data_IF_622408351299
#
_entry.id   IF_622408351299
#
_cell.length_a   1.000
_cell.length_b   1.000
_cell.length_c   1.000
_cell.angle_alpha   90.00
_cell.angle_beta   90.00
_cell.angle_gamma   90.00
#
_symmetry.space_group_name_H-M   'P 1'
#
loop_
_entity.id
_entity.type
_entity.pdbx_description
1 polymer ?
#
# COMPACT_ATOMS: atom_id res chain seq x y z
N UNK A 1 -3.61 -40.15 4.16
CA UNK A 1 -4.36 -40.84 5.09
C UNK A 1 -2.99 -41.16 5.94
N UNK A 2 -2.50 -41.98 5.35
CA UNK A 2 -0.84 -42.59 5.44
C UNK A 2 -0.15 -41.43 5.87
N UNK A 3 -0.02 -40.11 5.40
CA UNK A 3 1.11 -39.17 5.62
C UNK A 3 0.45 -38.92 6.43
N UNK A 4 -1.04 -38.69 7.32
CA UNK A 4 -1.74 -37.98 8.55
C UNK A 4 -1.43 -38.53 9.80
N UNK A 5 -0.89 -40.33 9.27
CA UNK A 5 -0.66 -40.74 10.54
C UNK A 5 0.48 -40.63 10.97
N UNK A 6 1.63 -40.39 10.15
CA UNK A 6 2.87 -40.34 9.76
C UNK A 6 3.30 -39.08 10.80
N UNK A 7 2.67 -38.01 10.31
CA UNK A 7 2.71 -36.41 10.96
C UNK A 7 1.85 -36.72 12.56
N UNK A 8 1.34 -37.39 12.63
CA UNK A 8 0.47 -37.22 14.34
C UNK A 8 1.58 -38.09 15.17
N UNK A 9 2.37 -38.62 14.60
CA UNK A 9 3.25 -39.78 15.43
C UNK A 9 4.62 -38.42 15.34
N UNK A 10 4.93 -38.09 14.62
CA UNK A 10 6.02 -37.03 14.50
C UNK A 10 5.59 -36.04 15.73
N UNK A 11 4.93 -35.67 15.65
CA UNK A 11 4.15 -34.35 16.69
C UNK A 11 3.72 -34.63 17.52
N UNK A 12 3.73 -36.01 17.85
CA UNK A 12 3.10 -36.53 19.26
C UNK A 12 1.84 -36.44 20.18
N UNK A 13 0.81 -36.16 18.62
CA UNK A 13 -0.29 -35.78 18.84
C UNK A 13 -1.11 -36.68 18.96
N UNK A 14 -0.77 -37.68 19.62
CA UNK A 14 -2.44 -38.66 20.27
C UNK A 14 -1.71 -39.77 19.00
N UNK A 15 -2.58 -41.40 18.98
CA UNK A 15 -2.29 -42.29 18.57
C UNK A 15 -3.62 -42.42 17.31
N UNK A 16 -3.20 -41.77 16.03
CA UNK A 16 -4.59 -42.21 15.48
C UNK A 16 -3.53 -43.20 13.80
N UNK A 17 -4.42 -44.57 14.03
CA UNK A 17 -4.23 -45.51 12.88
C UNK A 17 -5.42 -45.52 12.14
N UNK A 18 -4.86 -45.83 10.80
CA UNK A 18 -5.51 -46.17 9.58
C UNK A 18 -5.73 -47.75 8.85
N UNK A 19 -6.54 -48.10 8.67
CA UNK A 19 -6.77 -49.86 8.49
C UNK A 19 -6.64 -49.64 6.64
N UNK A 20 -5.20 -49.87 5.89
CA UNK A 20 -4.85 -50.20 4.87
C UNK A 20 -5.33 -51.76 4.10
N UNK A 21 -5.35 -51.40 2.55
CA UNK A 21 -5.67 -53.06 2.34
C UNK A 21 -4.43 -53.93 1.99
N UNK A 22 -4.49 -55.30 2.01
CA UNK A 22 -3.30 -55.65 2.28
C UNK A 22 -2.66 -55.83 1.06
N UNK A 23 -3.14 -55.22 -0.38
CA UNK A 23 -2.46 -54.55 -1.58
C UNK A 23 -2.70 -53.54 -1.45
N UNK A 24 -1.15 -52.47 -0.85
CA UNK A 24 -1.29 -51.14 -0.63
C UNK A 24 -1.34 -50.63 -2.12
N UNK A 25 -1.98 -49.62 -2.29
CA UNK A 25 -1.64 -48.85 -3.57
C UNK A 25 -0.49 -48.38 -3.66
N UNK A 26 0.46 -48.84 -4.81
CA UNK A 26 2.43 -48.57 -5.29
C UNK A 26 1.89 -46.87 -4.82
N UNK A 27 1.82 -45.89 -4.46
CA UNK A 27 2.10 -44.79 -3.59
C UNK A 27 1.83 -44.71 -2.15
N UNK A 28 1.50 -45.69 -1.44
CA UNK A 28 1.58 -46.28 -0.13
C UNK A 28 2.53 -46.73 0.16
N UNK A 29 2.84 -47.66 -0.94
CA UNK A 29 4.51 -48.64 -0.67
C UNK A 29 5.66 -47.59 -1.04
N UNK A 30 5.68 -46.11 -1.83
CA UNK A 30 6.48 -45.46 -1.69
C UNK A 30 6.50 -44.67 -0.67
N UNK A 31 5.46 -43.96 -0.25
CA UNK A 31 5.40 -43.29 1.40
C UNK A 31 6.00 -44.24 2.28
N UNK A 32 6.05 -45.23 2.17
CA UNK A 32 6.75 -46.31 3.26
C UNK A 32 8.10 -46.15 3.23
N UNK A 33 8.60 -46.49 2.13
CA UNK A 33 9.97 -46.39 1.73
C UNK A 33 11.11 -45.14 1.92
N UNK A 34 9.97 -43.66 1.70
CA UNK A 34 10.27 -42.65 2.13
C UNK A 34 10.42 -42.66 3.93
N UNK A 35 9.41 -42.94 4.55
CA UNK A 35 9.41 -42.84 5.82
C UNK A 35 10.73 -43.74 6.58
N UNK A 36 10.61 -44.71 6.01
CA UNK A 36 11.77 -45.80 6.88
C UNK A 36 13.22 -45.44 5.87
N UNK A 37 13.60 -44.62 5.48
CA UNK A 37 14.40 -43.87 5.17
C UNK A 37 15.43 -44.93 4.20
N UNK A 38 14.78 -45.79 3.53
CA UNK A 38 15.36 -46.73 2.78
C UNK A 38 16.18 -45.84 1.60
N UNK A 39 15.91 -44.62 1.21
CA UNK A 39 17.15 -44.00 0.58
C UNK A 39 18.23 -43.44 1.32
N UNK A 40 19.30 -44.44 1.17
CA UNK A 40 20.22 -43.50 2.17
C UNK A 40 21.02 -42.38 1.64
N UNK A 41 20.83 -41.21 1.46
CA UNK A 41 22.03 -40.21 1.48
C UNK A 41 23.19 -40.10 2.74
N UNK A 42 24.25 -40.45 2.30
CA UNK A 42 25.59 -40.00 3.52
C UNK A 42 25.37 -38.48 2.90
N UNK A 43 25.30 -38.00 4.61
CA UNK A 43 25.80 -36.42 4.63
C UNK A 43 26.47 -36.53 5.91
N UNK A 44 27.48 -36.27 5.85
CA UNK A 44 28.84 -36.33 6.46
C UNK A 44 28.74 -34.81 6.85
N UNK A 45 28.51 -34.06 7.90
CA UNK A 45 28.53 -32.67 8.39
C UNK A 45 29.83 -32.09 8.79
N UNK A 46 29.60 -30.66 9.17
CA UNK A 46 30.61 -29.68 9.90
C UNK A 46 29.60 -28.79 9.94
N UNK A 47 29.93 -28.25 11.81
CA UNK A 47 29.33 -27.52 12.11
C UNK A 47 30.07 -26.04 12.11
N UNK A 48 29.16 -25.45 12.72
CA UNK A 48 29.61 -23.96 13.26
C UNK A 48 30.84 -23.19 13.74
N UNK A 49 31.63 -22.04 12.77
CA UNK A 49 31.62 -20.97 13.88
C UNK A 49 32.04 -19.35 12.86
N UNK A 50 31.64 -18.51 13.41
CA UNK A 50 32.23 -16.70 13.52
C UNK A 50 32.99 -16.38 12.67
N UNK A 51 32.22 -15.47 12.47
CA UNK A 51 33.35 -13.89 12.20
C UNK A 51 33.14 -13.61 10.60
N UNK A 52 33.20 -11.95 10.79
CA UNK A 52 33.21 -10.80 10.10
C UNK A 52 32.90 -10.55 8.85
N UNK A 53 32.31 -9.45 8.77
CA UNK A 53 31.86 -8.51 6.93
C UNK A 53 33.31 -8.36 6.56
N UNK A 54 33.45 -8.47 5.37
CA UNK A 54 33.95 -7.26 4.49
C UNK A 54 33.24 -7.48 3.11
N UNK A 55 33.08 -6.35 2.82
CA UNK A 55 32.46 -6.03 1.49
C UNK A 55 34.18 -6.04 0.36
N UNK A 56 33.84 -6.13 -1.04
CA UNK A 56 34.40 -5.89 -2.04
C UNK A 56 33.32 -6.61 -3.07
N UNK A 57 32.67 -6.12 -3.68
CA UNK A 57 33.31 -5.44 -5.23
C UNK A 57 33.67 -6.69 -6.40
N UNK A 58 32.30 -7.17 -7.29
CA UNK A 58 32.59 -8.43 -8.67
C UNK A 58 33.23 -7.61 -9.77
N UNK A 59 34.60 -7.50 -10.17
CA UNK A 59 34.70 -6.80 -11.33
C UNK A 59 35.60 -8.30 -11.84
N UNK A 60 34.81 -8.66 -13.58
CA UNK A 60 34.53 -9.31 -14.26
C UNK A 60 36.34 -10.07 -14.81
N UNK A 61 36.61 -11.05 -14.82
CA UNK A 61 37.31 -11.56 -16.06
C UNK A 61 38.05 -12.87 -15.34
N UNK A 62 37.21 -13.62 -16.64
CA UNK A 62 38.38 -14.70 -17.63
C UNK A 62 38.90 -16.09 -16.85
N UNK A 63 38.27 -17.04 -17.64
CA UNK A 63 38.99 -18.18 -18.02
C UNK A 63 39.39 -19.20 -16.92
N UNK A 64 39.02 -20.08 -17.11
CA UNK A 64 39.62 -21.14 -16.38
C UNK A 64 38.71 -22.69 -16.29
N UNK A 65 38.75 -23.63 -17.35
CA UNK A 65 38.06 -24.74 -17.11
C UNK A 65 39.08 -25.76 -16.36
N UNK A 66 38.47 -26.35 -15.07
CA UNK A 66 38.82 -27.47 -14.75
C UNK A 66 37.18 -28.03 -14.01
N UNK A 67 37.16 -29.02 -14.96
CA UNK A 67 35.94 -30.13 -14.21
C UNK A 67 36.15 -30.91 -13.08
N UNK A 68 35.25 -30.83 -12.08
CA UNK A 68 35.22 -32.16 -11.18
C UNK A 68 33.92 -32.72 -11.43
N UNK A 69 33.91 -33.88 -12.37
CA UNK A 69 33.02 -34.62 -12.68
C UNK A 69 31.61 -34.65 -11.51
N UNK A 70 30.55 -34.59 -11.64
CA UNK A 70 29.67 -35.30 -11.01
C UNK A 70 29.08 -36.76 -11.77
N UNK A 71 29.10 -37.43 -11.08
CA UNK A 71 28.90 -39.04 -11.17
C UNK A 71 27.02 -39.09 -11.48
N UNK A 72 26.79 -39.02 -12.83
CA UNK A 72 25.63 -39.49 -13.77
C UNK A 72 25.75 -40.76 -14.09
N UNK A 73 24.88 -41.34 -13.76
CA UNK A 73 24.88 -42.99 -14.17
C UNK A 73 23.46 -42.82 -14.92
N UNK A 74 23.75 -41.78 -16.10
CA UNK A 74 22.64 -41.63 -17.02
C UNK A 74 23.68 -41.68 -18.51
N UNK A 75 24.22 -42.69 -18.84
CA UNK A 75 25.10 -42.99 -20.15
C UNK A 75 24.81 -43.98 -20.86
N UNK A 76 23.27 -43.86 -21.34
CA UNK A 76 23.19 -45.18 -22.25
C UNK A 76 21.47 -44.01 -23.10
N UNK A 77 21.28 -42.91 -22.81
CA UNK A 77 20.93 -41.74 -23.34
C UNK A 77 21.66 -41.32 -24.26
N UNK A 78 21.82 -41.84 -25.73
CA UNK A 78 22.56 -40.71 -27.18
C UNK A 78 22.32 -39.36 -26.50
N UNK A 79 23.63 -38.45 -26.06
CA UNK A 79 23.35 -36.90 -26.58
C UNK A 79 22.22 -36.41 -27.80
N UNK A 80 21.48 -35.95 -27.21
CA UNK A 80 20.51 -35.24 -28.44
C UNK A 80 21.13 -34.37 -29.04
N UNK A 81 22.40 -33.99 -29.77
CA UNK A 81 22.60 -33.01 -30.57
C UNK A 81 21.67 -32.31 -31.28
N UNK A 82 21.12 -31.74 -30.63
CA UNK A 82 20.07 -30.32 -31.39
C UNK A 82 21.10 -29.65 -32.46
N UNK A 83 20.61 -29.81 -33.78
CA UNK A 83 20.79 -29.65 -34.71
C UNK A 83 21.50 -27.95 -34.57
N UNK A 84 22.48 -27.84 -35.04
CA UNK A 84 22.96 -25.96 -35.59
C UNK A 84 21.82 -25.62 -35.71
N UNK A 85 20.92 -25.51 -36.67
CA UNK A 85 19.62 -25.41 -37.65
C UNK A 85 18.65 -24.84 -36.06
N UNK A 86 18.45 -25.56 -35.80
CA UNK A 86 17.42 -25.58 -34.01
C UNK A 86 18.20 -24.43 -32.72
N UNK A 87 19.59 -24.54 -32.92
CA UNK A 87 20.08 -23.62 -31.67
C UNK A 87 20.27 -22.27 -32.33
N UNK A 88 20.23 -22.00 -33.65
CA UNK A 88 19.60 -20.60 -33.86
C UNK A 88 17.49 -20.86 -34.01
N UNK A 89 17.37 -20.42 -33.01
CA UNK A 89 15.50 -20.20 -33.28
C UNK A 89 15.69 -19.14 -33.67
N UNK A 90 15.53 -18.96 -35.19
CA UNK A 90 14.96 -17.80 -35.99
C UNK A 90 13.51 -17.32 -35.41
N UNK A 91 13.90 -16.22 -34.75
CA UNK A 91 12.65 -15.57 -34.67
C UNK A 91 11.88 -15.26 -35.46
N UNK A 92 10.58 -16.42 -35.37
CA UNK A 92 9.71 -15.85 -36.32
C UNK A 92 9.83 -14.92 -37.15
N UNK A 93 9.93 -14.77 -38.22
CA UNK A 93 9.86 -13.29 -38.57
C UNK A 93 8.18 -12.22 -38.72
N UNK A 94 7.50 -13.01 -37.90
CA UNK A 94 5.75 -12.51 -37.06
C UNK A 94 6.48 -11.86 -35.77
N UNK A 95 7.21 -11.80 -35.14
CA UNK A 95 8.00 -11.61 -33.68
C UNK A 95 8.05 -10.26 -34.36
N UNK A 96 8.21 -9.76 -35.27
CA UNK A 96 7.77 -8.13 -35.89
C UNK A 96 6.91 -7.66 -36.28
N UNK A 97 5.47 -8.74 -36.32
CA UNK A 97 4.52 -8.20 -36.46
C UNK A 97 3.41 -7.48 -34.91
N UNK A 98 4.40 -7.13 -34.16
CA UNK A 98 3.45 -5.96 -32.95
C UNK A 98 3.87 -4.65 -33.70
N UNK A 99 3.36 -4.67 -35.12
CA UNK A 99 3.47 -3.71 -36.11
C UNK A 99 1.91 -2.77 -35.75
N UNK A 100 2.26 -1.24 -34.95
CA UNK A 100 1.72 -0.04 -34.46
C UNK A 100 0.24 -0.30 -34.39
N UNK A 101 0.00 -1.05 -33.61
CA UNK A 101 -1.22 -0.54 -32.77
C UNK A 101 -1.23 0.63 -32.80
N UNK A 102 -2.52 2.00 -33.56
CA UNK A 102 -2.99 2.91 -33.26
C UNK A 102 -3.17 2.89 -31.78
N UNK A 103 -3.09 4.06 -30.81
CA UNK A 103 -2.96 4.81 -29.57
C UNK A 103 -4.75 5.12 -29.81
N UNK A 104 -5.21 4.35 -29.33
CA UNK A 104 -6.87 4.86 -28.64
C UNK A 104 -7.11 6.44 -28.46
N UNK A 105 -7.77 7.30 -29.17
CA UNK A 105 -8.28 8.53 -28.82
C UNK A 105 -9.41 8.48 -27.77
N UNK A 106 -10.38 7.74 -27.70
CA UNK A 106 -11.46 7.44 -26.87
C UNK A 106 -11.27 6.59 -25.48
N UNK A 107 -11.63 6.85 -24.35
CA UNK A 107 -12.30 6.33 -23.09
C UNK A 107 -12.60 5.33 -23.52
N UNK A 108 -13.94 4.49 -24.34
CA UNK A 108 -14.90 3.91 -24.42
C UNK A 108 -13.71 2.47 -25.18
N UNK A 109 -12.58 3.02 -25.99
CA UNK A 109 -11.86 1.93 -27.06
C UNK A 109 -10.86 1.59 -25.91
N UNK A 110 -10.12 2.62 -24.81
CA UNK A 110 -9.20 1.72 -24.09
C UNK A 110 -10.29 0.84 -23.27
N UNK A 111 -11.83 0.84 -22.68
CA UNK A 111 -12.29 -0.10 -22.07
C UNK A 111 -12.26 -1.40 -22.62
N UNK A 112 -12.63 -1.22 -23.82
CA UNK A 112 -12.95 -2.36 -25.03
C UNK A 112 -11.13 -3.00 -24.66
N UNK A 113 -9.98 -2.15 -25.15
CA UNK A 113 -8.24 -2.54 -25.31
C UNK A 113 -8.22 -3.40 -24.09
N UNK A 114 -9.20 -2.66 -22.69
CA UNK A 114 -8.58 -3.24 -21.12
C UNK A 114 -9.00 -4.78 -21.07
N UNK A 115 -10.13 -4.92 -21.99
CA UNK A 115 -10.68 -6.26 -22.19
C UNK A 115 -10.03 -7.57 -23.38
N UNK A 116 -8.58 -7.01 -23.54
CA UNK A 116 -8.29 -8.07 -24.79
C UNK A 116 -7.49 -9.07 -24.39
N UNK A 117 -7.42 -10.68 -24.81
CA UNK A 117 -7.10 -11.39 -23.77
C UNK A 117 -5.82 -12.09 -24.55
N UNK A 118 -6.40 -11.95 -25.69
CA UNK A 118 -4.76 -12.52 -27.01
C UNK A 118 -4.13 -11.23 -27.33
N UNK A 119 -4.34 -10.35 -27.74
CA UNK A 119 -3.50 -8.98 -28.52
C UNK A 119 -3.26 -8.01 -26.80
N UNK A 120 -1.64 -8.33 -26.72
CA UNK A 120 -0.55 -7.80 -25.68
C UNK A 120 -0.82 -6.06 -26.19
N UNK A 121 -0.70 -5.83 -26.93
CA UNK A 121 -0.01 -4.37 -28.16
C UNK A 121 -1.46 -3.95 -28.06
N UNK A 122 -2.46 -4.06 -28.28
CA UNK A 122 -3.70 -3.59 -28.41
C UNK A 122 -4.26 -2.97 -26.50
N UNK A 123 -4.00 -4.04 -26.22
CA UNK A 123 -4.13 -4.01 -24.29
C UNK A 123 -2.93 -2.83 -23.93
N UNK A 124 -1.81 -2.92 -24.16
CA UNK A 124 -0.63 -2.00 -23.84
C UNK A 124 -0.79 -0.67 -24.46
N UNK A 125 -1.56 -0.79 -25.49
CA UNK A 125 -1.56 0.83 -26.36
C UNK A 125 -3.08 1.36 -25.44
N UNK A 126 -3.97 0.53 -25.12
CA UNK A 126 -4.96 1.16 -24.25
C UNK A 126 -4.49 1.76 -22.90
N UNK A 127 -3.68 1.14 -22.05
CA UNK A 127 -3.26 0.91 -20.80
C UNK A 127 -2.77 2.04 -20.47
N UNK A 128 -1.91 2.50 -21.29
CA UNK A 128 -0.99 3.34 -21.38
C UNK A 128 -1.30 4.83 -21.71
N UNK A 129 -2.00 4.63 -22.68
CA UNK A 129 -3.21 5.69 -23.13
C UNK A 129 -4.30 6.37 -22.01
N UNK A 130 -4.58 5.78 -21.27
CA UNK A 130 -5.67 6.27 -20.21
C UNK A 130 -5.05 7.28 -19.60
N UNK A 131 -3.68 6.77 -18.63
CA UNK A 131 -3.59 8.38 -17.79
C UNK A 131 -3.62 9.73 -17.90
N UNK A 132 -3.21 10.01 -19.22
CA UNK A 132 -3.33 11.36 -19.90
C UNK A 132 -5.07 11.58 -19.73
N UNK A 133 -5.48 11.05 -20.73
CA UNK A 133 -6.95 10.66 -20.92
C UNK A 133 -7.77 11.02 -19.79
N UNK A 134 -7.68 10.52 -18.87
CA UNK A 134 -8.44 10.76 -17.79
C UNK A 134 -7.82 12.08 -17.07
N UNK A 135 -6.82 12.66 -16.84
CA UNK A 135 -5.95 13.66 -16.27
C UNK A 135 -6.39 15.04 -17.54
N UNK A 136 -6.90 14.79 -18.37
CA UNK A 136 -7.41 15.99 -19.59
C UNK A 136 -8.92 15.77 -19.65
N UNK A 137 -10.09 14.98 -18.77
CA UNK A 137 -11.51 14.93 -19.15
C UNK A 137 -11.46 14.65 -20.66
N UNK A 138 -11.04 13.44 -21.09
CA UNK A 138 -11.41 13.33 -22.78
C UNK A 138 -12.48 13.18 -22.91
N UNK A 139 -12.93 13.02 -24.04
CA UNK A 139 -14.35 13.34 -24.95
C UNK A 139 -14.83 11.53 -24.13
N UNK A 140 -16.50 11.44 -23.61
CA UNK A 140 -16.67 10.25 -23.36
C UNK A 140 -16.52 9.96 -21.91
N UNK A 141 -15.41 10.61 -20.95
CA UNK A 141 -14.90 10.45 -19.62
C UNK A 141 -15.90 10.17 -18.89
N UNK A 142 -16.90 11.03 -18.79
CA UNK A 142 -17.70 11.57 -17.96
C UNK A 142 -18.87 10.51 -17.77
N UNK A 143 -19.55 10.48 -19.00
CA UNK A 143 -20.17 9.20 -19.33
C UNK A 143 -19.91 7.75 -18.90
N UNK A 144 -18.13 7.16 -18.93
CA UNK A 144 -17.63 6.26 -19.16
C UNK A 144 -16.83 5.69 -17.69
N UNK A 145 -16.83 6.67 -16.49
CA UNK A 145 -16.02 7.62 -15.62
C UNK A 145 -15.76 6.32 -14.47
N UNK A 146 -17.44 5.89 -14.27
CA UNK A 146 -17.68 4.84 -13.11
C UNK A 146 -17.50 3.10 -13.79
N UNK A 147 -17.91 2.89 -15.33
CA UNK A 147 -17.96 1.79 -15.77
C UNK A 147 -15.99 1.71 -16.32
N UNK A 148 -15.00 2.93 -16.12
CA UNK A 148 -13.45 2.87 -16.05
C UNK A 148 -13.38 2.16 -15.21
N UNK A 149 -14.03 2.89 -13.94
CA UNK A 149 -13.28 2.68 -12.45
C UNK A 149 -13.68 1.06 -11.91
N UNK A 150 -14.45 0.79 -12.47
CA UNK A 150 -14.83 -0.92 -11.89
C UNK A 150 -14.04 -1.74 -13.17
N UNK A 151 -13.64 -0.72 -14.30
CA UNK A 151 -13.08 -2.24 -15.17
C UNK A 151 -11.75 -2.24 -14.63
N UNK A 152 -10.96 -0.96 -14.07
CA UNK A 152 -9.84 -0.79 -13.64
C UNK A 152 -9.42 -2.07 -12.18
N UNK A 153 -10.55 -2.13 -11.35
CA UNK A 153 -10.69 -2.36 -10.02
C UNK A 153 -10.39 -4.17 -10.40
N UNK A 154 -11.34 -4.05 -11.70
CA UNK A 154 -11.45 -6.11 -11.88
C UNK A 154 -10.66 -6.34 -12.79
N UNK A 155 -9.77 -5.38 -13.27
CA UNK A 155 -8.58 -5.69 -14.23
C UNK A 155 -7.30 -6.82 -13.65
N UNK A 156 -7.33 -7.62 -14.30
CA UNK A 156 -6.52 -9.16 -14.20
C UNK A 156 -5.23 -8.94 -14.96
N UNK A 157 -4.31 -9.28 -14.68
CA UNK A 157 -2.86 -8.97 -15.46
C UNK A 157 -2.70 -10.42 -16.00
N UNK A 158 -3.05 -10.75 -17.47
CA UNK A 158 -2.85 -11.69 -18.03
C UNK A 158 -1.71 -11.92 -18.97
N UNK A 159 -1.37 -11.28 -18.91
CA UNK A 159 -0.43 -10.76 -19.99
C UNK A 159 1.87 -10.47 -19.42
N UNK A 160 1.28 -10.44 -17.87
CA UNK A 160 3.00 -10.02 -17.40
C UNK A 160 2.64 -9.08 -17.40
N UNK A 161 2.33 -7.75 -17.45
CA UNK A 161 2.86 -7.06 -17.80
C UNK A 161 3.47 -6.34 -17.14
N UNK A 162 5.02 -5.32 -17.05
CA UNK A 162 6.02 -4.86 -16.30
C UNK A 162 4.81 -3.30 -15.83
N UNK A 163 5.28 -3.79 -14.24
CA UNK A 163 4.48 -2.70 -13.18
C UNK A 163 2.87 -2.48 -13.55
N UNK A 164 2.62 -3.51 -13.55
CA UNK A 164 1.23 -3.52 -13.90
C UNK A 164 0.16 -3.34 -12.82
N UNK A 165 0.11 -3.72 -11.59
CA UNK A 165 -0.35 -3.52 -10.22
C UNK A 165 -0.46 -1.71 -9.84
N UNK A 166 1.22 -1.24 -10.31
CA UNK A 166 1.56 0.26 -9.99
C UNK A 166 0.93 0.85 -10.46
N UNK A 167 0.95 0.99 -12.05
CA UNK A 167 0.04 1.70 -13.12
C UNK A 167 -1.21 1.20 -13.18
N UNK A 168 -1.69 0.24 -12.50
CA UNK A 168 -3.42 -0.09 -12.19
C UNK A 168 -3.68 1.16 -10.92
N UNK A 169 -3.11 1.06 -9.99
CA UNK A 169 -3.29 1.75 -9.16
C UNK A 169 -3.14 3.44 -8.69
N UNK A 170 -2.48 3.41 -10.21
CA UNK A 170 -2.59 5.17 -10.37
C UNK A 170 -3.46 5.24 -11.54
N UNK A 171 -3.97 4.35 -12.27
CA UNK A 171 -4.95 4.65 -13.30
C UNK A 171 -6.28 4.97 -12.40
N UNK A 172 -6.40 4.09 -11.19
CA UNK A 172 -7.82 4.43 -10.17
C UNK A 172 -7.62 5.70 -9.81
N UNK A 173 -6.11 5.74 -9.25
CA UNK A 173 -5.74 7.01 -8.51
C UNK A 173 -6.42 8.53 -9.32
N UNK A 174 -5.91 7.76 -10.81
CA UNK A 174 -6.39 9.13 -11.81
C UNK A 174 -7.92 9.54 -11.70
N UNK A 175 -8.76 8.49 -11.98
CA UNK A 175 -9.93 8.01 -11.85
C UNK A 175 -10.38 9.41 -10.90
N UNK A 176 -10.27 8.47 -9.35
CA UNK A 176 -10.46 9.28 -8.21
C UNK A 176 -10.05 11.11 -7.94
N UNK A 177 -9.19 11.13 -8.46
CA UNK A 177 -8.34 12.57 -8.83
C UNK A 177 -9.09 13.66 -9.94
N UNK A 178 -9.70 12.73 -10.64
CA UNK A 178 -10.44 13.90 -11.43
C UNK A 178 -11.52 13.84 -11.30
N UNK A 179 -12.42 13.39 -10.66
CA UNK A 179 -13.79 12.62 -10.51
C UNK A 179 -14.24 12.50 -8.92
N UNK A 180 -14.26 13.22 -8.19
CA UNK A 180 -14.50 13.00 -6.50
C UNK A 180 -15.51 11.84 -6.12
N UNK A 181 -16.37 11.77 -6.83
CA UNK A 181 -17.56 11.32 -6.33
C UNK A 181 -17.37 9.73 -6.63
N UNK A 182 -16.22 9.31 -8.09
CA UNK A 182 -15.91 7.80 -7.85
C UNK A 182 -15.50 7.15 -6.28
N UNK A 183 -15.29 8.16 -5.47
CA UNK A 183 -14.37 8.11 -4.22
C UNK A 183 -15.65 7.26 -3.43
N UNK A 184 -16.78 7.41 -3.69
CA UNK A 184 -18.06 6.71 -2.50
C UNK A 184 -18.14 5.67 -3.13
N UNK A 185 -18.29 5.80 -4.79
CA UNK A 185 -18.26 4.59 -5.17
C UNK A 185 -17.53 3.34 -5.34
N UNK A 186 -16.00 3.76 -5.24
CA UNK A 186 -15.24 2.63 -4.69
C UNK A 186 -15.21 1.81 -3.68
N UNK A 187 -15.44 2.80 -2.20
CA UNK A 187 -16.06 2.35 -1.38
C UNK A 187 -17.11 1.37 -1.01
N UNK A 188 -18.30 1.58 -1.74
CA UNK A 188 -19.30 0.70 -1.92
C UNK A 188 -18.66 -0.34 -2.63
N UNK A 189 -18.31 -0.67 -3.76
CA UNK A 189 -17.31 -1.55 -4.41
C UNK A 189 -16.12 -2.72 -3.03
N UNK A 190 -15.24 -1.77 -2.28
CA UNK A 190 -15.10 -2.57 -1.69
C UNK A 190 -16.01 -2.92 -0.65
N UNK A 191 -16.81 -2.41 -0.02
CA UNK A 191 -17.72 -2.85 0.99
C UNK A 191 -18.72 -4.18 0.38
N UNK A 192 -18.72 -4.73 -0.59
CA UNK A 192 -19.48 -5.17 -1.84
C UNK A 192 -19.06 -6.97 -1.78
N UNK A 193 -20.21 -7.65 -1.87
CA UNK A 193 -19.99 -9.11 -1.49
C UNK A 193 -19.27 -9.75 -3.14
N UNK A 194 -18.88 -8.75 -3.75
CA UNK A 194 -18.51 -9.24 -5.40
C UNK A 194 -17.02 -9.08 -5.72
N UNK A 195 -16.27 -7.91 -4.46
CA UNK A 195 -15.17 -7.56 -4.28
C UNK A 195 -14.49 -8.78 -3.78
N UNK A 196 -12.94 -8.76 -4.35
CA UNK A 196 -11.89 -9.44 -3.72
C UNK A 196 -11.53 -8.89 -3.02
N UNK A 197 -10.62 -10.10 -1.65
CA UNK A 197 -9.76 -8.59 -0.87
C UNK A 197 -8.31 -8.36 -1.28
N UNK A 198 -7.94 -9.03 -2.59
CA UNK A 198 -6.75 -7.98 -3.24
C UNK A 198 -7.02 -6.36 -4.05
N UNK A 199 -8.78 -6.69 -4.51
CA UNK A 199 -9.16 -5.54 -4.93
C UNK A 199 -9.28 -4.50 -4.20
N UNK A 200 -9.92 -5.07 -2.77
CA UNK A 200 -10.51 -4.40 -1.46
C UNK A 200 -9.44 -3.32 -0.88
N UNK A 201 -7.49 -4.03 -0.92
CA UNK A 201 -6.65 -3.35 -0.91
C UNK A 201 -6.21 -2.05 -1.77
N UNK A 202 -6.59 -2.81 -3.15
CA UNK A 202 -6.02 -2.05 -4.00
C UNK A 202 -6.75 -0.49 -4.14
N UNK A 203 -8.24 -0.62 -3.83
CA UNK A 203 -9.23 0.46 -3.68
C UNK A 203 -8.64 1.44 -2.39
N UNK A 204 -8.52 0.71 -1.16
CA UNK A 204 -7.85 1.68 -0.07
C UNK A 204 -6.21 2.09 -0.33
N UNK A 205 -5.81 1.56 -1.26
CA UNK A 205 -4.31 2.09 -1.67
C UNK A 205 -4.33 3.21 -2.43
N UNK A 206 -5.34 3.32 -3.10
CA UNK A 206 -5.64 4.01 -4.37
C UNK A 206 -6.26 5.69 -3.64
N UNK A 207 -7.37 5.21 -2.58
CA UNK A 207 -7.81 6.09 -1.97
C UNK A 207 -6.91 7.54 -1.40
N UNK A 208 -5.69 6.04 -0.60
CA UNK A 208 -5.23 7.19 0.15
C UNK A 208 -4.26 7.82 -0.71
N UNK A 209 -3.77 7.49 -2.25
CA UNK A 209 -3.13 8.06 -2.60
C UNK A 209 -3.63 9.37 -3.30
N UNK A 210 -4.68 8.99 -3.78
CA UNK A 210 -5.57 10.29 -4.21
C UNK A 210 -5.68 11.24 -3.50
N UNK A 211 -5.90 11.06 -1.70
CA UNK A 211 -6.22 11.90 -1.07
C UNK A 211 -4.81 12.76 -1.11
N UNK A 212 -3.42 12.08 -0.84
CA UNK A 212 -3.01 12.39 -0.66
C UNK A 212 -2.23 13.63 -1.91
N UNK A 213 -2.68 13.38 -3.36
CA UNK A 213 -1.99 14.40 -4.57
C UNK A 213 -3.17 15.59 -4.07
N UNK A 214 -4.35 15.31 -3.55
CA UNK A 214 -5.08 16.64 -3.69
C UNK A 214 -4.76 17.27 -2.31
N UNK A 215 -4.06 16.76 -1.43
CA UNK A 215 -3.51 17.40 -0.39
C UNK A 215 -1.95 18.05 -0.70
N UNK A 216 -1.13 17.95 -1.54
CA UNK A 216 0.02 17.97 -1.35
C UNK A 216 -0.24 19.21 -2.44
N UNK A 217 1.33 20.05 -2.05
CA UNK A 217 1.08 21.65 -2.96
C UNK A 217 1.43 20.57 -4.42
N UNK A 218 0.81 21.19 -5.38
CA UNK A 218 0.75 20.99 -6.65
C UNK A 218 2.04 21.57 -6.87
N UNK A 219 3.47 20.50 -7.49
CA UNK A 219 4.84 21.23 -7.55
C UNK A 219 3.95 21.83 -9.40
N UNK A 220 3.36 23.39 -9.73
CA UNK A 220 3.39 23.80 -10.50
C UNK A 220 4.56 23.62 -11.32
N UNK A 221 4.97 22.59 -12.74
CA UNK A 221 5.44 22.65 -13.54
C UNK A 221 5.25 23.68 -14.33
N UNK A 222 6.13 24.99 -13.86
CA UNK A 222 6.64 25.74 -15.30
C UNK A 222 6.93 25.14 -16.53
N UNK A 223 5.84 25.09 -17.23
CA UNK A 223 6.57 24.43 -18.67
C UNK A 223 4.98 24.10 -19.50
N UNK A 224 4.69 24.90 -19.02
CA UNK A 224 3.47 25.02 -20.62
C UNK A 224 3.44 26.65 -21.33
N UNK A 225 4.72 26.45 -22.37
CA UNK A 225 4.58 27.84 -22.91
C UNK A 225 3.08 28.28 -23.65
N UNK A 226 2.96 29.50 -22.88
CA UNK A 226 1.69 30.42 -23.52
C UNK A 226 3.00 31.17 -24.74
N UNK A 227 3.01 30.51 -25.50
CA UNK A 227 3.92 31.46 -26.62
C UNK A 227 2.42 31.97 -27.59
N UNK A 228 1.75 33.09 -26.72
CA UNK A 228 0.92 33.95 -27.87
C UNK A 228 1.48 34.28 -28.89
N UNK A 229 0.82 34.13 -29.80
CA UNK A 229 1.43 34.55 -31.10
C UNK A 229 0.81 36.17 -30.99
N UNK A 230 2.38 37.04 -30.48
CA UNK A 230 1.68 38.46 -30.84
C UNK A 230 1.65 38.85 -32.54
N UNK A 231 0.38 39.51 -33.29
CA UNK A 231 0.53 39.56 -34.66
C UNK A 231 1.26 41.00 -34.37
N UNK A 232 1.86 41.02 -35.74
CA UNK A 232 2.59 41.76 -36.05
C UNK A 232 1.68 43.55 -36.81
N UNK A 233 1.97 44.89 -36.04
CA UNK A 233 1.47 45.81 -36.67
C UNK A 233 2.11 47.12 -35.97
N UNK A 234 2.26 48.61 -35.45
CA UNK A 234 3.53 48.90 -36.55
C UNK A 234 3.65 50.68 -36.53
N UNK A 235 4.80 50.76 -36.24
CA UNK A 235 5.41 52.29 -35.91
C UNK A 235 4.71 53.45 -35.07
N UNK A 236 5.77 53.74 -34.48
CA UNK A 236 5.63 55.49 -34.25
C UNK A 236 6.70 55.76 -32.78
N UNK A 237 7.82 56.54 -33.33
CA UNK A 237 8.35 57.61 -32.71
C UNK A 237 8.63 57.49 -31.19
N UNK A 238 10.30 58.34 -31.54
CA UNK A 238 10.93 58.89 -29.89
C UNK A 238 10.25 59.59 -29.24
N UNK A 239 10.35 59.68 -27.82
CA UNK A 239 10.52 60.92 -26.79
C UNK A 239 11.26 59.93 -25.09
N UNK A 240 12.30 61.18 -24.72
CA UNK A 240 12.81 61.43 -23.77
C UNK A 240 12.25 61.72 -22.81
N UNK A 241 12.71 61.54 -21.78
CA UNK A 241 12.04 62.07 -20.43
C UNK A 241 11.90 60.81 -19.11
N UNK A 242 12.63 61.29 -17.88
CA UNK A 242 12.65 61.02 -16.72
C UNK A 242 12.21 59.89 -15.80
N UNK A 243 13.61 59.61 -15.41
CA UNK A 243 13.33 57.99 -14.42
C UNK A 243 12.84 59.12 -13.17
N UNK A 244 11.75 58.36 -12.84
CA UNK A 244 11.23 58.47 -11.19
C UNK A 244 11.82 57.19 -10.19
N UNK A 245 12.88 57.72 -9.74
CA UNK A 245 13.26 56.67 -8.91
C UNK A 245 12.28 56.04 -7.57
N UNK A 246 11.42 55.18 -7.87
CA UNK A 246 10.35 54.12 -6.88
C UNK A 246 11.34 53.45 -6.01
N UNK A 247 11.11 53.95 -4.37
CA UNK A 247 11.48 53.38 -3.39
C UNK A 247 10.80 52.24 -3.21
N UNK A 248 11.80 50.74 -3.95
CA UNK A 248 11.33 49.60 -3.87
C UNK A 248 10.92 49.13 -2.38
N UNK A 249 9.57 49.21 -1.54
CA UNK A 249 9.07 48.34 -0.84
C UNK A 249 9.15 46.98 -1.27
N UNK A 250 10.49 46.34 -0.44
CA UNK A 250 10.49 44.82 -0.18
C UNK A 250 9.28 44.60 0.22
N UNK A 251 8.03 44.11 -0.62
CA UNK A 251 6.61 43.47 0.04
C UNK A 251 7.41 42.20 0.43
N UNK A 252 7.70 41.44 1.55
CA UNK A 252 7.84 40.35 2.11
C UNK A 252 6.60 39.60 1.08
N UNK A 253 7.45 38.22 0.96
CA UNK A 253 6.42 37.27 -0.17
C UNK A 253 5.37 37.07 0.48
N UNK A 254 4.19 37.39 0.35
CA UNK A 254 3.17 37.05 0.98
C UNK A 254 2.83 35.38 0.41
N UNK A 255 3.63 34.61 1.01
CA UNK A 255 3.04 33.23 0.85
C UNK A 255 0.91 32.97 0.69
N UNK A 256 1.04 33.55 -0.42
CA UNK A 256 -0.72 32.87 -0.36
C UNK A 256 -0.62 31.25 0.30
N UNK A 257 -1.47 31.08 1.34
CA UNK A 257 -1.55 29.69 2.19
C UNK A 257 -2.84 28.98 0.75
N UNK A 258 -1.86 28.27 -0.05
CA UNK A 258 -2.73 27.45 -1.34
C UNK A 258 -3.53 26.88 0.40
N UNK A 259 -4.53 26.61 -0.60
CA UNK A 259 -6.14 26.06 0.52
C UNK A 259 -5.92 24.63 0.03
N UNK A 260 -5.98 23.77 0.84
CA UNK A 260 -6.02 22.31 0.98
C UNK A 260 -7.33 21.54 -0.21
N UNK A 261 -7.13 21.01 -1.03
CA UNK A 261 -8.13 20.58 -1.81
C UNK A 261 -8.58 19.66 -1.46
N UNK A 262 -7.90 18.73 -1.04
CA UNK A 262 -8.62 17.94 -0.10
C UNK A 262 -9.72 17.98 0.78
N UNK A 263 -9.80 19.28 1.51
CA UNK A 263 -10.31 19.55 2.63
C UNK A 263 -12.20 19.47 1.78
N UNK A 264 -12.31 20.01 0.66
CA UNK A 264 -13.91 19.67 0.03
C UNK A 264 -14.21 18.66 0.08
N UNK A 265 -13.52 17.35 -0.20
CA UNK A 265 -14.52 16.24 -0.15
C UNK A 265 -13.58 15.30 0.77
N UNK A 266 -13.05 15.49 1.47
CA UNK A 266 -12.56 14.57 2.68
C UNK A 266 -13.86 13.75 3.35
N UNK A 267 -15.19 14.52 3.17
CA UNK A 267 -16.03 13.68 4.26
C UNK A 267 -16.26 12.54 2.99
N UNK A 268 -16.43 12.82 1.38
CA UNK A 268 -17.12 12.13 0.98
C UNK A 268 -16.13 10.60 0.89
N UNK A 269 -15.04 10.99 1.42
CA UNK A 269 -14.02 9.74 1.17
C UNK A 269 -14.01 8.71 2.64
N UNK A 270 -14.10 9.74 3.70
CA UNK A 270 -14.06 9.46 5.47
C UNK A 270 -15.63 8.71 5.54
N UNK A 271 -16.45 9.29 5.28
CA UNK A 271 -17.92 8.44 6.00
C UNK A 271 -18.43 7.64 5.71
N UNK A 272 -17.87 7.18 4.14
CA UNK A 272 -18.32 5.19 3.66
C UNK A 272 -17.72 4.60 4.09
N UNK A 273 -16.17 4.62 4.86
CA UNK A 273 -15.46 3.76 5.41
C UNK A 273 -16.19 3.55 7.00
N UNK A 274 -16.64 4.15 7.66
CA UNK A 274 -17.29 4.29 8.71
C UNK A 274 -18.58 2.93 9.13
N UNK A 275 -18.78 2.27 8.03
CA UNK A 275 -19.47 1.35 8.03
C UNK A 275 -19.24 0.13 8.13
N UNK A 276 -18.22 -0.03 9.07
CA UNK A 276 -17.37 -1.14 9.86
C UNK A 276 -18.27 -2.58 10.33
N UNK A 277 -19.43 -2.35 10.65
CA UNK A 277 -20.39 -3.38 11.13
C UNK A 277 -21.72 -3.37 10.65
N UNK A 278 -21.68 -2.75 9.05
CA UNK A 278 -23.17 -2.87 8.46
C UNK A 278 -23.00 -4.38 7.36
N UNK A 279 -21.81 -4.57 7.24
CA UNK A 279 -21.60 -6.08 6.16
C UNK A 279 -21.68 -7.24 6.49
N UNK A 280 -21.67 -7.53 7.84
CA UNK A 280 -21.25 -8.60 8.54
C UNK A 280 -21.81 -9.63 8.13
N UNK A 281 -23.00 -9.87 7.49
CA UNK A 281 -22.82 -11.28 6.52
C UNK A 281 -22.05 -11.51 5.55
N UNK A 282 -21.30 -11.05 4.75
CA UNK A 282 -20.25 -11.20 4.25
C UNK A 282 -19.04 -10.84 4.23
N UNK A 283 -18.52 -9.82 5.07
CA UNK A 283 -17.34 -9.20 5.55
C UNK A 283 -17.36 -8.96 6.96
N UNK A 284 -16.80 -10.05 8.00
CA UNK A 284 -16.39 -9.78 9.10
C UNK A 284 -15.44 -8.93 9.80
N UNK A 285 -15.35 -7.88 9.45
CA UNK A 285 -14.26 -6.85 9.79
C UNK A 285 -13.59 -7.10 11.23
N UNK A 286 -14.81 -7.27 12.49
CA UNK A 286 -14.05 -7.31 13.40
C UNK A 286 -13.31 -8.60 14.24
N UNK A 287 -14.09 -9.66 13.51
CA UNK A 287 -13.15 -11.10 13.62
C UNK A 287 -12.29 -11.77 12.77
N UNK A 288 -12.98 -12.20 11.41
CA UNK A 288 -12.47 -12.94 10.30
C UNK A 288 -11.50 -12.16 9.96
N UNK A 289 -12.16 -10.98 9.13
CA UNK A 289 -11.67 -10.63 8.07
C UNK A 289 -10.72 -8.85 8.76
N UNK A 290 -10.44 -9.44 9.91
CA UNK A 290 -9.83 -7.96 10.91
C UNK A 290 -8.30 -7.22 10.66
N UNK A 291 -7.79 -8.40 9.43
CA UNK A 291 -6.77 -7.64 8.44
C UNK A 291 -7.31 -6.44 7.53
N UNK A 292 -8.25 -6.76 6.67
CA UNK A 292 -9.26 -5.88 6.14
C UNK A 292 -9.11 -4.60 7.15
N UNK A 293 -9.97 -5.01 8.10
CA UNK A 293 -10.27 -3.35 9.11
C UNK A 293 -9.02 -2.77 9.58
N UNK A 294 -7.89 -3.30 9.82
CA UNK A 294 -6.55 -2.87 9.64
C UNK A 294 -6.50 -1.62 8.50
N UNK A 295 -6.31 -1.93 7.57
CA UNK A 295 -6.48 -1.45 6.31
C UNK A 295 -7.41 -0.14 6.30
N UNK A 296 -8.51 -0.66 6.98
CA UNK A 296 -9.44 0.94 6.61
C UNK A 296 -9.35 1.71 7.86
N UNK A 297 -8.95 1.51 8.99
CA UNK A 297 -8.51 2.52 9.85
C UNK A 297 -7.05 3.28 9.47
N UNK A 298 -6.29 2.24 8.91
CA UNK A 298 -5.13 3.01 8.53
C UNK A 298 -5.22 4.09 7.63
N UNK A 299 -6.25 3.62 6.65
CA UNK A 299 -7.25 4.35 5.50
C UNK A 299 -7.36 5.53 6.12
N UNK A 300 -8.34 5.96 7.04
CA UNK A 300 -8.63 6.79 7.45
C UNK A 300 -8.23 7.90 8.18
N UNK A 301 -7.20 7.39 8.93
CA UNK A 301 -6.05 7.91 9.51
C UNK A 301 -5.37 8.84 8.53
N UNK A 302 -4.81 8.33 7.40
CA UNK A 302 -4.38 8.89 6.19
C UNK A 302 -5.30 9.88 5.59
N UNK A 303 -6.68 9.95 5.52
CA UNK A 303 -7.62 11.19 5.25
C UNK A 303 -7.56 12.26 6.48
N UNK A 304 -7.59 11.87 7.27
CA UNK A 304 -7.57 13.13 8.17
C UNK A 304 -6.32 13.77 8.34
N UNK A 305 -5.36 12.96 7.88
CA UNK A 305 -3.89 13.89 8.02
C UNK A 305 -4.00 14.80 6.52
N UNK A 306 -4.32 13.65 5.41
CA UNK A 306 -4.71 14.77 4.44
C UNK A 306 -5.79 15.86 4.31
N UNK A 307 -6.37 15.79 5.30
CA UNK A 307 -7.77 17.00 5.33
C UNK A 307 -7.02 18.37 5.90
N UNK A 308 -6.14 18.21 7.10
CA UNK A 308 -5.08 18.60 7.17
C UNK A 308 -6.23 19.89 8.66
N UNK A 309 -5.84 21.27 9.21
CA UNK A 309 -6.50 21.51 9.87
C UNK A 309 -7.78 22.51 9.40
N UNK A 310 -8.86 21.59 9.47
CA UNK A 310 -10.31 22.38 8.99
C UNK A 310 -11.18 21.40 9.63
N UNK A 311 -12.74 22.82 9.91
CA UNK A 311 -13.65 22.45 11.13
C UNK A 311 -14.15 20.91 10.83
N UNK A 312 -14.07 20.47 9.61
CA UNK A 312 -14.51 19.34 8.87
C UNK A 312 -13.72 18.10 9.54
N UNK A 313 -12.24 18.17 9.81
CA UNK A 313 -11.37 17.54 10.34
C UNK A 313 -11.78 16.85 11.53
N UNK A 314 -11.91 17.92 12.44
CA UNK A 314 -12.54 17.82 13.83
C UNK A 314 -13.71 17.07 13.92
N UNK A 315 -14.37 16.72 13.30
CA UNK A 315 -15.49 16.10 12.96
C UNK A 315 -15.75 14.43 12.58
N UNK A 316 -14.46 14.26 11.84
CA UNK A 316 -14.00 13.28 10.98
C UNK A 316 -12.83 12.66 12.70
N UNK A 317 -12.32 13.54 13.15
CA UNK A 317 -11.52 12.87 13.92
C UNK A 317 -12.46 12.50 15.25
N UNK A 318 -13.21 13.22 15.58
CA UNK A 318 -14.59 12.73 16.93
C UNK A 318 -14.51 11.55 16.23
N UNK A 319 -15.46 11.44 15.08
CA UNK A 319 -15.59 9.72 14.36
C UNK A 319 -14.88 9.34 14.86
N UNK A 320 -14.01 9.07 14.31
CA UNK A 320 -13.14 8.06 14.16
C UNK A 320 -12.69 7.93 15.53
N UNK A 321 -12.35 8.67 16.77
CA UNK A 321 -11.93 8.34 17.91
C UNK A 321 -12.83 7.32 18.51
N UNK A 322 -14.22 7.62 18.32
CA UNK A 322 -15.53 6.93 18.88
C UNK A 322 -15.11 5.48 18.70
N UNK A 323 -15.18 5.33 17.20
CA UNK A 323 -15.07 3.79 16.70
C UNK A 323 -14.02 3.18 17.16
N UNK A 324 -12.72 3.75 17.37
CA UNK A 324 -11.68 3.34 17.82
C UNK A 324 -11.63 2.94 19.15
N UNK A 325 -12.56 3.27 20.18
CA UNK A 325 -12.43 2.34 21.74
C UNK A 325 -12.72 0.98 21.69
N UNK A 326 -14.06 0.17 20.67
CA UNK A 326 -14.32 -1.17 20.83
C UNK A 326 -13.41 -1.65 20.35
N UNK A 327 -12.12 -1.20 19.34
CA UNK A 327 -11.11 -2.04 18.52
C UNK A 327 -9.85 -2.52 19.27
N UNK A 328 -9.62 -1.72 20.83
CA UNK A 328 -8.14 -1.65 21.33
C UNK A 328 -8.06 -2.73 22.28
N UNK A 329 -9.19 -3.72 22.11
CA UNK A 329 -8.93 -4.92 22.52
C UNK A 329 -9.15 -5.90 21.82
N UNK A 330 -8.94 -5.68 20.63
CA UNK A 330 -8.83 -6.73 19.25
C UNK A 330 -7.87 -7.57 19.48
N UNK A 331 -7.64 -8.63 19.13
CA UNK A 331 -6.85 -9.59 19.49
C UNK A 331 -5.92 -9.59 18.22
N UNK A 332 -6.23 -9.37 16.84
CA UNK A 332 -5.02 -9.19 15.87
C UNK A 332 -4.13 -7.20 15.98
N UNK A 333 -3.17 -7.98 16.30
CA UNK A 333 -2.37 -7.04 15.95
C UNK A 333 -2.09 -5.70 15.13
N UNK A 334 -2.06 -5.76 14.18
CA UNK A 334 -2.60 -5.06 13.55
C UNK A 334 -3.49 -3.94 13.11
N UNK A 335 -4.94 -4.37 13.87
CA UNK A 335 -5.90 -3.63 14.36
C UNK A 335 -5.49 -2.73 15.26
N UNK A 336 -4.79 -3.07 16.56
CA UNK A 336 -4.06 -2.11 17.63
C UNK A 336 -3.24 -1.49 17.31
N UNK A 337 -2.18 -1.66 16.12
CA UNK A 337 -1.58 -0.93 15.17
C UNK A 337 -2.10 0.52 14.88
N UNK A 338 -2.84 -0.36 13.93
CA UNK A 338 -3.56 1.05 13.30
C UNK A 338 -4.63 1.67 14.02
N UNK A 339 -4.83 1.42 15.30
CA UNK A 339 -6.02 2.32 16.21
C UNK A 339 -4.60 3.17 16.90
N UNK A 340 -3.58 2.75 17.03
CA UNK A 340 -2.62 4.02 17.70
C UNK A 340 -1.94 5.15 16.48
N UNK A 341 -2.08 4.25 14.85
CA UNK A 341 -1.64 5.19 13.89
C UNK A 341 -2.84 5.93 13.81
N UNK A 342 -4.29 5.66 14.48
CA UNK A 342 -5.17 6.72 13.55
C UNK A 342 -5.00 8.15 15.12
N UNK A 343 -4.76 7.89 16.13
CA UNK A 343 -4.58 8.68 17.58
C UNK A 343 -3.40 9.52 16.63
N UNK A 344 -2.60 9.30 16.74
CA UNK A 344 -0.92 9.57 16.03
C UNK A 344 -1.20 10.71 15.34
N UNK A 345 -2.58 10.46 14.26
CA UNK A 345 -2.71 11.42 12.65
C UNK A 345 -3.78 12.22 13.55
N UNK A 346 -4.65 11.97 14.50
CA UNK A 346 -5.23 12.96 14.66
C UNK A 346 -4.72 13.90 15.59
N UNK A 347 -3.34 13.46 16.73
CA UNK A 347 -2.87 14.58 16.48
C UNK A 347 -1.89 15.04 16.05
N UNK A 348 -1.18 14.53 14.96
CA UNK A 348 -0.93 15.44 14.57
C UNK A 348 -1.31 16.48 13.12
N UNK A 349 -2.88 16.31 12.85
CA UNK A 349 -3.55 17.09 12.22
C UNK A 349 -4.47 18.12 12.61
N UNK A 350 -4.55 17.77 14.30
CA UNK A 350 -5.23 19.48 14.91
C UNK A 350 -4.11 19.87 15.48
N UNK A 351 -4.96 21.07 15.88
CA UNK A 351 -3.87 21.97 16.73
C UNK A 351 -4.01 21.96 18.14
N UNK A 352 -2.67 22.30 18.89
CA UNK A 352 -3.03 21.77 20.28
C UNK A 352 -4.28 22.37 21.04
N UNK A 353 -4.62 23.94 20.32
CA UNK A 353 -5.85 24.23 21.01
C UNK A 353 -7.09 23.88 20.99
N UNK A 354 -6.77 23.00 19.52
CA UNK A 354 -8.43 22.01 19.09
C UNK A 354 -8.59 21.27 19.86
N UNK A 355 -7.02 20.56 19.88
CA UNK A 355 -7.51 18.99 21.26
C UNK A 355 -7.25 18.72 22.52
N UNK A 356 -6.94 19.93 23.28
CA UNK A 356 -7.04 20.44 24.74
C UNK A 356 -8.17 21.04 24.97
N UNK A 357 -9.19 21.55 23.47
CA UNK A 357 -10.52 22.10 23.90
C UNK A 357 -11.50 20.91 23.76
N UNK A 358 -11.36 19.86 22.54
CA UNK A 358 -12.10 18.84 22.53
C UNK A 358 -12.19 17.64 23.05
N UNK A 359 -10.54 17.20 22.76
CA UNK A 359 -10.20 15.66 23.37
C UNK A 359 -8.98 16.19 24.46
N UNK A 360 -9.58 16.78 25.77
CA UNK A 360 -8.66 16.62 27.17
C UNK A 360 -8.91 15.77 27.89
N UNK A 361 -9.87 14.69 27.82
CA UNK A 361 -9.85 13.59 28.43
C UNK A 361 -9.70 12.71 28.10
N UNK A 362 -9.94 12.01 26.41
CA UNK A 362 -9.71 11.29 25.38
C UNK A 362 -8.38 11.54 25.11
N UNK A 363 -7.34 12.23 25.26
CA UNK A 363 -5.79 12.19 24.90
C UNK A 363 -4.84 11.54 26.34
N UNK A 364 -5.58 11.85 27.83
CA UNK A 364 -4.98 11.03 28.58
C UNK A 364 -5.25 9.91 28.18
N UNK A 365 -6.41 9.32 28.21
CA UNK A 365 -7.03 7.70 27.96
C UNK A 365 -5.70 6.99 26.42
N UNK A 366 -5.76 8.17 25.43
CA UNK A 366 -5.03 7.48 24.52
C UNK A 366 -3.29 7.37 25.10
N UNK A 367 -2.87 7.96 25.37
CA UNK A 367 -1.78 7.86 26.48
C UNK A 367 -1.18 6.94 27.04
N UNK A 368 -2.53 6.46 27.79
CA UNK A 368 -2.16 4.93 28.78
C UNK A 368 -1.97 4.08 27.78
N UNK A 369 -3.29 4.06 27.32
CA UNK A 369 -3.48 2.90 26.11
C UNK A 369 -1.90 2.88 25.23
N UNK A 370 -1.53 3.94 24.46
CA UNK A 370 -0.15 3.83 23.45
C UNK A 370 1.01 3.14 24.90
N UNK A 371 1.47 3.86 25.90
CA UNK A 371 2.25 3.41 26.76
C UNK A 371 2.33 1.91 27.17
N UNK A 372 0.92 1.44 27.65
CA UNK A 372 0.75 -0.15 27.51
C UNK A 372 0.79 -1.07 26.86
N UNK A 373 0.77 -0.70 25.97
CA UNK A 373 1.01 -1.15 24.51
C UNK A 373 2.45 -1.15 23.88
N UNK A 374 3.06 -0.06 24.11
CA UNK A 374 4.56 0.28 23.82
C UNK A 374 4.92 -0.76 25.10
N UNK A 375 4.88 -0.85 26.15
CA UNK A 375 5.67 -1.89 27.01
C UNK A 375 5.41 -3.41 27.01
N UNK A 376 4.42 -3.93 26.97
CA UNK A 376 3.85 -5.27 26.83
C UNK A 376 3.00 -5.53 26.11
N UNK A 377 2.36 -5.17 24.30
CA UNK A 377 1.78 -5.77 23.49
C UNK A 377 3.03 -7.33 22.96
N UNK A 378 2.50 -8.06 22.77
CA UNK A 378 3.30 -8.96 21.92
C UNK A 378 3.90 -9.05 20.67
N UNK A 379 3.64 -8.32 19.99
CA UNK A 379 3.64 -7.54 18.42
C UNK A 379 4.85 -6.25 18.57
N UNK A 380 6.28 -6.66 17.86
CA UNK A 380 7.25 -5.76 17.53
C UNK A 380 6.33 -4.71 17.28
N UNK A 381 5.77 -4.96 15.73
CA UNK A 381 5.45 -3.80 14.85
C UNK A 381 4.91 -2.68 15.70
N UNK A 382 3.59 -3.85 16.71
CA UNK A 382 2.55 -2.73 17.54
C UNK A 382 3.74 -1.88 18.64
N UNK A 383 4.58 -2.40 19.11
CA UNK A 383 5.05 -2.04 20.35
C UNK A 383 5.88 -0.66 20.04
N UNK A 384 6.43 -0.65 18.09
CA UNK A 384 6.90 0.52 17.98
C UNK A 384 6.16 1.41 17.64
N UNK A 385 5.01 1.37 17.18
CA UNK A 385 4.23 2.09 16.10
C UNK A 385 3.01 3.01 17.84
N UNK A 386 3.29 2.01 18.95
CA UNK A 386 2.61 3.02 20.06
C UNK A 386 3.49 3.59 20.84
N UNK A 387 5.37 3.30 20.59
CA UNK A 387 6.18 3.95 21.02
C UNK A 387 5.92 5.68 20.26
N UNK A 388 5.80 5.71 18.76
CA UNK A 388 5.79 6.61 17.88
C UNK A 388 4.10 7.60 18.30
N UNK A 389 3.54 6.54 18.54
CA UNK A 389 1.82 7.54 18.76
C UNK A 389 2.16 7.93 20.71
N UNK A 390 2.73 7.42 21.43
CA UNK A 390 3.64 8.63 22.93
C UNK A 390 3.84 9.53 22.33
N UNK A 391 4.89 9.53 21.55
CA UNK A 391 5.96 10.98 21.64
C UNK A 391 4.80 11.22 20.65
N UNK A 392 4.04 11.20 19.68
CA UNK A 392 3.21 12.31 18.90
C UNK A 392 1.95 13.09 20.05
N UNK A 393 1.77 12.00 20.91
CA UNK A 393 0.74 12.45 21.81
C UNK A 393 1.20 13.53 22.84
N UNK A 394 2.21 13.10 23.29
CA UNK A 394 3.12 14.02 24.36
C UNK A 394 3.33 15.76 23.59
N UNK A 395 3.91 15.16 22.29
CA UNK A 395 4.19 16.50 21.75
C UNK A 395 3.26 17.67 21.81
N UNK A 396 1.61 17.21 21.66
CA UNK A 396 0.46 17.66 21.59
C UNK A 396 0.15 18.47 22.64
N UNK A 397 0.68 17.74 23.93
CA UNK A 397 0.19 18.68 25.35
C UNK A 397 1.21 19.29 25.77
N UNK A 398 2.67 18.96 25.76
CA UNK A 398 3.54 19.79 26.09
C UNK A 398 3.54 21.39 25.28
N UNK A 399 3.92 22.69 26.25
CA UNK A 399 3.90 23.80 25.54
C UNK A 399 5.17 23.94 25.34
N UNK A 400 6.62 23.24 25.07
CA UNK A 400 8.13 23.35 24.59
C UNK A 400 8.03 22.05 24.03
N UNK A 401 8.94 22.54 22.91
CA UNK A 401 9.85 21.50 21.53
C UNK A 401 11.04 21.64 22.28
N UNK A 402 11.28 21.08 23.74
CA UNK A 402 12.67 21.00 24.19
C UNK A 402 12.44 19.20 25.40
N UNK A 403 12.61 18.52 24.69
CA UNK A 403 13.16 17.29 25.92
C UNK A 403 12.47 16.72 27.00
N UNK A 404 11.45 16.04 26.07
CA UNK A 404 10.37 15.17 27.15
C UNK A 404 11.63 14.37 27.53
N UNK A 405 12.05 13.88 29.04
CA UNK A 405 12.52 12.58 29.17
C UNK A 405 11.74 11.81 29.58
N UNK A 406 11.09 10.81 29.37
CA UNK A 406 10.14 9.98 29.63
C UNK A 406 9.88 9.16 31.24
N UNK A 407 11.14 8.89 31.60
CA UNK A 407 11.54 8.60 32.76
C UNK A 407 11.05 9.19 33.95
N UNK A 408 10.76 10.67 34.12
CA UNK A 408 10.20 11.42 35.01
C UNK A 408 8.72 11.50 34.64
N UNK A 409 7.56 11.48 33.73
CA UNK A 409 5.99 11.70 33.81
C UNK A 409 5.73 10.41 34.46
N UNK A 410 6.39 8.98 34.23
CA UNK A 410 6.38 7.83 34.28
C UNK A 410 5.56 7.48 35.76
N UNK A 411 6.91 8.35 36.63
CA UNK A 411 7.03 8.03 38.12
C UNK A 411 6.21 9.24 38.75
N UNK A 412 5.87 10.26 38.12
CA UNK A 412 4.58 11.11 38.68
C UNK A 412 3.43 10.48 38.49
N UNK A 413 2.76 9.39 37.92
CA UNK A 413 1.47 8.99 37.72
C UNK A 413 1.01 7.72 38.31
N UNK A 414 1.87 7.41 39.02
CA UNK A 414 1.83 6.08 39.95
C UNK A 414 1.12 6.82 41.19
N UNK A 415 -0.22 6.14 41.67
CA UNK A 415 -0.54 6.13 43.43
C UNK A 415 0.06 5.92 43.64
N UNK A 416 -0.05 6.94 44.80
CA UNK A 416 0.82 6.83 46.39
C UNK A 416 0.33 5.72 47.25
N UNK A 417 0.46 4.32 47.47
CA UNK A 417 0.52 3.35 47.82
C UNK A 417 0.20 4.17 49.39
N UNK A 418 -1.42 4.60 49.70
CA UNK A 418 -1.12 5.06 51.38
C UNK A 418 -1.15 4.06 52.27
N UNK A 419 0.38 3.88 53.15
CA UNK A 419 0.48 2.90 53.86
C UNK A 419 -0.45 2.96 54.86
N UNK A 420 -1.55 2.35 55.30
CA UNK A 420 -2.07 1.68 56.28
C UNK A 420 -1.28 1.87 57.57
N UNK A 421 -1.41 2.85 58.83
CA UNK A 421 -1.20 2.05 59.90
C UNK A 421 -1.77 1.42 60.50
N UNK A 422 -1.01 0.47 61.27
CA UNK A 422 -1.41 -0.88 62.36
C UNK A 422 -0.40 -0.33 63.35
#
# INVERSE_FOLDING_TARGET
>A
MYVAEVLTKWFSVGDLKFEFPPEGSETIVDLKKIVEDEYGVDMEGAKSDNEEKEVIQLDIQGAGNDANKVDSDDDDFPEYEIPEEELDLKKDENDEDYCNVEVPYYIRDCIEGLSEQHDYAKFEAAFNALKPMIRRRAVGYEQSAEELLCRLIDLSDHFKTEHFQEKRIQLIQSCLVTSPHLGSIAIDIMFSRRCSMSNRYVILKALCNAAWEYSSPTQVAENLNTKLQENKCSKGLNDRGLVPKTKRFMKAPVTVLKENRFTPMANSFFYPLTAIDQHREHLDLIGRDSELLSRILVCMGHLIRCSGTSPSTVKMASTLAYLLIPLRVNTNFAVRQAVLFCYASICASLSREVILQFYSDDIIDWMEYATRLAEADPSIECRGMAQIAVEMIALSISMDKQRINYSDWVKSSRPQKNRLVS
#
